data_IF_288538654226
#
_entry.id   IF_288538654226
#
_cell.length_a   1.000
_cell.length_b   1.000
_cell.length_c   1.000
_cell.angle_alpha   90.00
_cell.angle_beta   90.00
_cell.angle_gamma   90.00
#
_symmetry.space_group_name_H-M   'P 1'
#
loop_
_entity.id
_entity.type
_entity.pdbx_description
1 polymer ?
#
# COMPACT_ATOMS: atom_id res chain seq x y z
N UNK A 1 -7.79 109.57 18.02
CA UNK A 1 -7.13 108.69 18.03
C UNK A 1 -7.21 107.41 18.55
N UNK A 2 -8.42 106.45 18.94
CA UNK A 2 -9.06 105.81 19.44
C UNK A 2 -9.68 104.56 18.05
N UNK A 3 -9.88 105.29 16.51
CA UNK A 3 -10.69 104.56 16.16
C UNK A 3 -9.68 104.14 15.28
N UNK A 4 -8.48 104.17 14.95
CA UNK A 4 -7.74 103.92 14.42
C UNK A 4 -6.89 102.48 15.03
N UNK A 5 -6.98 102.36 16.22
CA UNK A 5 -6.49 101.99 17.23
C UNK A 5 -8.00 100.53 17.56
N UNK A 6 -8.62 100.60 17.40
CA UNK A 6 -10.27 99.72 17.21
C UNK A 6 -10.04 99.26 15.73
N UNK A 7 -9.95 99.67 14.95
CA UNK A 7 -9.55 99.01 13.77
C UNK A 7 -8.49 98.01 13.88
N UNK A 8 -7.42 98.40 13.90
CA UNK A 8 -6.26 97.58 14.18
C UNK A 8 -6.36 96.25 14.81
N UNK A 9 -7.18 96.45 15.76
CA UNK A 9 -7.24 95.07 17.01
C UNK A 9 -8.28 94.31 16.07
N UNK A 10 -9.00 95.09 15.47
CA UNK A 10 -10.41 93.80 14.54
C UNK A 10 -9.79 93.12 13.52
N UNK A 11 -8.46 94.05 12.78
CA UNK A 11 -8.04 92.93 11.34
C UNK A 11 -6.76 92.00 12.11
N UNK A 12 -6.64 92.02 13.13
CA UNK A 12 -5.73 91.00 13.90
C UNK A 12 -6.73 89.60 14.31
N UNK A 13 -7.68 90.39 15.10
CA UNK A 13 -8.74 89.12 15.19
C UNK A 13 -9.26 88.85 14.64
N UNK A 14 -9.83 89.40 13.09
CA UNK A 14 -9.52 88.48 11.95
C UNK A 14 -9.12 87.72 11.26
N UNK A 15 -7.62 88.19 11.34
CA UNK A 15 -6.68 87.06 10.96
C UNK A 15 -6.24 85.81 11.87
N UNK A 16 -6.35 86.43 13.04
CA UNK A 16 -6.62 84.59 14.34
C UNK A 16 -7.46 84.05 13.97
N UNK A 17 -8.87 84.90 13.40
CA UNK A 17 -9.52 83.44 12.81
C UNK A 17 -9.47 82.79 11.80
N UNK A 18 -8.82 83.72 10.83
CA UNK A 18 -8.81 82.58 9.92
C UNK A 18 -7.50 81.50 10.22
N UNK A 19 -6.33 81.93 10.85
CA UNK A 19 -5.67 80.65 11.58
C UNK A 19 -6.37 79.60 11.71
N UNK A 20 -7.32 79.93 13.02
CA UNK A 20 -7.86 79.05 13.77
C UNK A 20 -8.44 77.99 12.66
N UNK A 21 -9.73 78.73 11.51
CA UNK A 21 -10.01 78.24 10.55
C UNK A 21 -9.86 76.88 10.00
N UNK A 22 -8.18 77.71 9.60
CA UNK A 22 -7.23 76.93 8.70
C UNK A 22 -6.72 75.83 9.70
N UNK A 23 -6.12 75.59 10.51
CA UNK A 23 -6.08 74.66 11.73
C UNK A 23 -7.03 73.60 11.86
N UNK A 24 -8.39 74.24 12.48
CA UNK A 24 -9.58 73.30 11.75
C UNK A 24 -9.50 72.57 10.71
N UNK A 25 -9.87 73.09 9.70
CA UNK A 25 -9.87 72.60 8.44
C UNK A 25 -8.67 71.41 8.23
N UNK A 26 -7.64 71.77 8.93
CA UNK A 26 -6.49 71.28 8.63
C UNK A 26 -6.94 69.03 9.33
N UNK A 27 -6.85 69.65 10.81
CA UNK A 27 -7.22 68.92 11.65
C UNK A 27 -8.99 67.82 11.27
N UNK A 28 -9.56 68.57 10.49
CA UNK A 28 -11.18 68.13 9.99
C UNK A 28 -10.56 67.23 8.89
N UNK A 29 -9.45 67.51 8.23
CA UNK A 29 -8.70 66.67 7.16
C UNK A 29 -8.03 65.41 7.48
N UNK A 30 -7.46 65.64 8.68
CA UNK A 30 -6.46 64.69 9.08
C UNK A 30 -7.62 63.11 9.61
N UNK A 31 -8.51 63.85 10.60
CA UNK A 31 -9.41 63.11 10.89
C UNK A 31 -10.13 61.94 10.29
N UNK A 32 -10.59 62.82 8.75
CA UNK A 32 -11.30 61.85 7.73
C UNK A 32 -10.70 61.44 7.53
N UNK A 33 -9.18 61.38 6.95
CA UNK A 33 -8.17 60.26 6.32
C UNK A 33 -7.48 58.91 7.62
N UNK A 34 -7.67 59.59 8.78
CA UNK A 34 -7.24 58.72 10.14
C UNK A 34 -8.82 57.52 10.45
N UNK A 35 -9.85 58.02 10.30
CA UNK A 35 -11.83 57.39 10.05
C UNK A 35 -11.57 56.17 9.03
N UNK A 36 -10.95 56.57 7.60
CA UNK A 36 -10.79 55.77 6.55
C UNK A 36 -9.53 54.85 6.72
N UNK A 37 -8.46 54.82 7.57
CA UNK A 37 -7.63 53.69 7.81
C UNK A 37 -8.08 52.76 8.42
N UNK A 38 -8.73 53.49 9.74
CA UNK A 38 -9.66 52.64 10.79
C UNK A 38 -10.65 51.63 9.81
N UNK A 39 -11.62 52.27 9.17
CA UNK A 39 -12.62 51.38 8.67
C UNK A 39 -11.74 49.93 7.86
N UNK A 40 -10.83 50.40 7.20
CA UNK A 40 -9.98 49.78 6.26
C UNK A 40 -9.33 48.26 7.19
N UNK A 41 -8.72 48.79 7.75
CA UNK A 41 -8.53 47.49 8.94
C UNK A 41 -9.12 46.87 9.83
N UNK A 42 -10.32 47.23 10.53
CA UNK A 42 -11.61 46.65 10.36
C UNK A 42 -12.36 45.44 9.49
N UNK A 43 -12.72 46.02 8.18
CA UNK A 43 -12.55 45.38 7.19
C UNK A 43 -11.51 44.12 7.01
N UNK A 44 -10.54 44.71 7.22
CA UNK A 44 -9.28 43.86 6.94
C UNK A 44 -9.41 42.29 8.07
N UNK A 45 -9.48 43.01 9.22
CA UNK A 45 -9.91 42.13 10.48
C UNK A 45 -11.06 41.02 10.10
N UNK A 46 -12.13 41.95 9.76
CA UNK A 46 -12.88 40.61 9.58
C UNK A 46 -12.93 39.44 8.42
N UNK A 47 -12.28 39.93 7.78
CA UNK A 47 -11.96 38.74 6.38
C UNK A 47 -10.98 38.18 6.83
N UNK A 48 -10.01 38.41 7.44
CA UNK A 48 -8.77 37.45 8.16
C UNK A 48 -9.74 36.25 8.94
N UNK A 49 -10.69 36.72 9.72
CA UNK A 49 -11.13 35.56 10.44
C UNK A 49 -12.02 34.98 9.54
N UNK A 50 -12.88 35.28 9.00
CA UNK A 50 -13.33 34.58 7.78
C UNK A 50 -12.63 34.04 7.05
N UNK A 51 -11.38 33.99 6.70
CA UNK A 51 -10.71 33.21 6.18
C UNK A 51 -10.27 32.09 7.17
N UNK A 52 -9.70 32.50 8.34
CA UNK A 52 -9.47 31.52 9.18
C UNK A 52 -10.15 30.49 9.86
N UNK A 53 -11.71 30.91 9.64
CA UNK A 53 -12.91 29.82 10.04
C UNK A 53 -12.99 28.79 8.95
N UNK A 54 -12.59 29.32 7.71
CA UNK A 54 -12.71 28.76 6.20
C UNK A 54 -11.72 27.16 6.59
N UNK A 55 -10.42 27.99 6.57
CA UNK A 55 -9.21 27.59 6.71
C UNK A 55 -9.45 26.12 8.12
N UNK A 56 -10.06 26.46 9.48
CA UNK A 56 -10.52 25.10 10.18
C UNK A 56 -11.49 24.63 9.69
N UNK A 57 -11.80 25.08 8.94
CA UNK A 57 -13.05 23.59 8.29
C UNK A 57 -12.37 22.68 7.46
N UNK A 58 -11.63 23.37 6.69
CA UNK A 58 -10.48 22.92 5.72
C UNK A 58 -10.07 21.34 6.12
N UNK A 59 -9.13 22.18 7.32
CA UNK A 59 -8.46 21.21 7.79
C UNK A 59 -9.33 20.03 8.63
N UNK A 60 -10.52 20.41 9.07
CA UNK A 60 -10.94 19.30 9.63
C UNK A 60 -11.62 18.25 8.11
N UNK A 61 -11.61 18.62 7.26
CA UNK A 61 -12.43 18.19 6.50
C UNK A 61 -11.43 17.41 6.06
N UNK A 62 -10.01 17.34 5.61
CA UNK A 62 -8.19 17.17 5.61
C UNK A 62 -8.63 15.42 6.46
N UNK A 63 -8.63 16.01 7.48
CA UNK A 63 -8.32 14.84 8.63
C UNK A 63 -9.31 14.14 8.44
N UNK A 64 -10.73 14.16 8.17
CA UNK A 64 -11.92 13.12 7.90
C UNK A 64 -11.46 12.27 6.93
N UNK A 65 -11.04 13.42 5.47
CA UNK A 65 -10.54 12.29 4.65
C UNK A 65 -9.02 11.52 4.52
N UNK A 66 -8.37 11.91 5.74
CA UNK A 66 -7.17 11.19 5.62
C UNK A 66 -7.61 9.58 6.51
N UNK A 67 -8.50 9.72 7.42
CA UNK A 67 -8.88 8.38 8.40
C UNK A 67 -9.46 7.98 7.26
N UNK A 68 -10.58 7.88 6.09
CA UNK A 68 -11.16 7.42 5.13
C UNK A 68 -10.26 6.45 4.20
N UNK A 69 -9.11 7.44 4.35
CA UNK A 69 -7.58 6.86 3.46
C UNK A 69 -7.19 5.95 4.17
N UNK A 70 -7.09 5.94 5.33
CA UNK A 70 -6.50 5.01 6.54
C UNK A 70 -7.45 3.71 6.55
N UNK A 71 -8.76 3.86 7.02
CA UNK A 71 -9.86 2.76 6.56
C UNK A 71 -9.63 1.73 5.43
N UNK A 72 -9.50 2.84 4.09
CA UNK A 72 -9.45 1.82 3.34
C UNK A 72 -8.08 1.18 2.84
N UNK A 73 -7.21 1.61 3.22
CA UNK A 73 -6.03 1.25 2.93
C UNK A 73 -5.83 -0.35 3.79
N UNK A 74 -6.68 -0.13 5.12
CA UNK A 74 -6.75 -1.48 5.93
C UNK A 74 -7.07 -2.60 5.19
N UNK A 75 -8.62 -2.22 4.70
CA UNK A 75 -9.37 -2.94 3.93
C UNK A 75 -8.73 -3.68 2.87
N UNK A 76 -7.98 -2.78 2.08
CA UNK A 76 -7.01 -3.34 0.59
C UNK A 76 -6.05 -4.47 1.46
N UNK A 77 -5.38 -3.91 2.38
CA UNK A 77 -4.34 -5.10 2.94
C UNK A 77 -5.15 -6.42 3.49
N UNK A 78 -5.87 -6.31 4.14
CA UNK A 78 -7.21 -7.75 4.61
C UNK A 78 -7.62 -8.25 3.01
N UNK A 79 -8.05 -7.76 2.52
CA UNK A 79 -8.60 -8.40 0.64
C UNK A 79 -7.22 -9.19 0.46
N UNK A 80 -5.82 -8.38 0.33
CA UNK A 80 -4.89 -8.94 -0.38
C UNK A 80 -4.62 -10.32 0.40
N UNK A 81 -4.74 -10.39 1.55
CA UNK A 81 -4.16 -11.31 2.67
C UNK A 81 -4.95 -12.50 2.47
N UNK A 82 -6.14 -12.31 1.86
CA UNK A 82 -7.32 -13.26 1.15
C UNK A 82 -7.25 -13.87 0.25
N UNK A 83 -6.74 -13.17 -0.37
CA UNK A 83 -6.68 -12.99 -2.23
C UNK A 83 -5.17 -14.04 -2.12
N UNK A 84 -3.90 -14.01 -1.27
CA UNK A 84 -3.07 -14.49 -1.01
C UNK A 84 -3.37 -16.29 -0.58
N UNK A 85 -3.96 -16.06 0.82
CA UNK A 85 -4.36 -17.51 1.18
C UNK A 85 -5.21 -18.00 -0.10
N UNK A 86 -6.43 -17.68 -1.08
CA UNK A 86 -7.18 -18.13 -1.72
C UNK A 86 -6.33 -19.21 -3.06
N UNK A 87 -4.83 -18.38 -3.44
CA UNK A 87 -4.51 -18.51 -4.36
C UNK A 87 -3.16 -19.44 -3.97
N UNK A 88 -3.02 -19.72 -2.96
CA UNK A 88 -2.12 -21.11 -2.13
C UNK A 88 -3.13 -22.30 -2.42
N UNK A 89 -4.19 -22.20 -1.73
CA UNK A 89 -4.97 -22.86 -1.89
C UNK A 89 -5.32 -23.26 -3.03
N UNK A 90 -5.74 -22.68 -4.24
CA UNK A 90 -5.48 -23.15 -5.45
C UNK A 90 -4.34 -23.78 -5.84
N UNK A 91 -3.33 -23.24 -5.65
CA UNK A 91 -1.65 -24.33 -5.96
C UNK A 91 -2.14 -25.64 -5.52
N UNK A 92 -2.01 -25.24 -4.12
CA UNK A 92 -1.78 -26.81 -3.64
C UNK A 92 -3.19 -27.81 -4.53
N UNK A 93 -4.59 -26.91 -4.87
CA UNK A 93 -5.99 -28.09 -5.27
C UNK A 93 -5.37 -28.31 -6.61
N UNK A 94 -4.50 -27.87 -7.44
CA UNK A 94 -4.19 -27.78 -8.64
C UNK A 94 -3.06 -29.01 -8.70
N UNK A 95 -1.91 -28.46 -8.05
CA UNK A 95 -1.19 -29.86 -7.45
C UNK A 95 -1.67 -31.54 -7.33
N UNK A 96 -3.11 -31.39 -5.95
CA UNK A 96 -3.78 -32.34 -5.73
C UNK A 96 -4.53 -33.32 -6.98
N UNK A 97 -5.19 -32.39 -8.05
CA UNK A 97 -5.39 -32.55 -9.44
C UNK A 97 -4.32 -33.57 -10.09
N UNK A 98 -3.69 -32.86 -10.07
CA UNK A 98 -1.90 -33.66 -10.60
C UNK A 98 -1.71 -34.78 -10.74
N UNK A 99 -2.01 -34.93 -9.31
CA UNK A 99 -1.29 -36.15 -8.67
C UNK A 99 -2.46 -37.67 -8.91
N UNK A 100 -3.64 -36.67 -9.00
CA UNK A 100 -4.85 -37.64 -8.87
C UNK A 100 -5.32 -38.35 -10.43
N UNK A 101 -4.63 -37.36 -11.06
CA UNK A 101 -4.43 -37.94 -12.30
C UNK A 101 -3.84 -38.47 -12.94
N UNK A 102 -2.26 -38.64 -12.13
CA UNK A 102 -1.18 -39.57 -12.34
C UNK A 102 -1.13 -40.95 -11.39
N UNK A 103 -2.19 -41.11 -10.51
CA UNK A 103 -2.74 -42.35 -10.13
C UNK A 103 -4.01 -43.20 -10.49
N UNK A 104 -4.61 -42.71 -11.84
CA UNK A 104 -5.89 -43.09 -12.06
C UNK A 104 -5.22 -43.36 -13.87
N UNK A 105 -4.36 -43.16 -14.11
CA UNK A 105 -3.65 -43.31 -15.47
C UNK A 105 -3.43 -44.40 -15.60
N UNK A 106 -4.00 -45.62 -16.87
CA UNK A 106 -3.63 -46.68 -17.17
C UNK A 106 -2.16 -47.17 -16.79
N UNK A 107 -1.72 -48.12 -16.42
CA UNK A 107 -0.30 -48.72 -16.00
C UNK A 107 0.35 -48.71 -17.26
N UNK A 108 1.64 -48.56 -17.13
CA UNK A 108 2.70 -48.42 -18.13
C UNK A 108 2.99 -49.78 -18.87
N UNK A 109 2.85 -50.35 -19.63
CA UNK A 109 2.81 -51.71 -20.88
C UNK A 109 3.77 -52.74 -19.74
N UNK A 110 5.30 -52.56 -19.12
CA UNK A 110 6.09 -53.01 -18.55
C UNK A 110 5.81 -53.02 -16.67
N UNK A 111 5.11 -52.18 -16.29
CA UNK A 111 4.73 -51.88 -14.94
C UNK A 111 3.81 -52.24 -14.50
N UNK A 112 3.64 -52.65 -13.18
CA UNK A 112 2.75 -53.07 -12.44
C UNK A 112 1.95 -51.32 -11.85
N UNK A 113 0.48 -51.84 -11.58
CA UNK A 113 -0.14 -50.28 -11.39
C UNK A 113 0.68 -49.70 -10.08
N UNK A 114 0.81 -49.93 -9.44
CA UNK A 114 1.61 -49.67 -8.36
C UNK A 114 2.77 -48.63 -8.59
N UNK A 115 3.57 -49.67 -9.58
CA UNK A 115 5.14 -49.21 -10.24
C UNK A 115 4.98 -48.05 -11.06
N UNK A 116 3.67 -47.64 -11.95
CA UNK A 116 3.25 -46.72 -12.86
C UNK A 116 2.75 -45.28 -11.74
N UNK A 117 2.19 -45.53 -10.61
CA UNK A 117 1.87 -44.52 -9.82
C UNK A 117 3.14 -44.24 -9.22
N UNK A 118 3.90 -44.78 -8.79
CA UNK A 118 4.87 -44.55 -8.43
C UNK A 118 5.69 -43.52 -9.42
N UNK A 119 6.32 -44.28 -10.37
CA UNK A 119 7.24 -43.64 -11.10
C UNK A 119 6.52 -42.39 -11.85
N UNK A 120 4.83 -41.78 -12.53
CA UNK A 120 4.36 -40.98 -12.09
C UNK A 120 4.52 -39.87 -11.49
N UNK A 121 4.29 -40.17 -10.18
CA UNK A 121 4.64 -39.27 -8.80
C UNK A 121 5.97 -38.76 -8.36
N UNK A 122 6.46 -39.34 -8.98
CA UNK A 122 7.95 -39.01 -8.76
C UNK A 122 8.29 -37.78 -8.96
N UNK A 123 9.24 -36.82 -8.48
CA UNK A 123 10.14 -35.77 -9.39
C UNK A 123 10.57 -36.10 -10.45
N UNK A 124 10.72 -35.02 -11.34
CA UNK A 124 11.89 -35.38 -12.37
C UNK A 124 13.29 -34.59 -12.12
N UNK A 125 13.10 -34.10 -11.44
CA UNK A 125 14.62 -33.57 -10.05
C UNK A 125 15.08 -34.72 -10.15
N UNK A 126 16.66 -34.81 -10.10
CA UNK A 126 17.75 -35.60 -9.48
C UNK A 126 17.68 -35.69 -7.86
N UNK A 127 16.72 -37.15 -7.37
CA UNK A 127 17.12 -37.41 -5.86
C UNK A 127 17.57 -38.68 -5.41
N UNK A 128 17.91 -38.62 -3.86
CA UNK A 128 18.01 -39.74 -3.49
C UNK A 128 16.88 -40.55 -3.28
N UNK A 129 17.35 -41.71 -2.78
CA UNK A 129 16.08 -42.57 -2.60
C UNK A 129 15.12 -41.78 -1.22
N UNK A 130 16.05 -41.40 -0.37
CA UNK A 130 15.55 -40.77 1.05
C UNK A 130 14.78 -39.77 0.37
N UNK A 131 14.88 -38.74 -0.13
CA UNK A 131 14.04 -37.50 -1.04
C UNK A 131 12.89 -37.90 -1.67
N UNK A 132 13.19 -39.26 -2.17
CA UNK A 132 12.55 -39.96 -3.54
C UNK A 132 11.05 -40.51 -2.30
N UNK A 133 11.12 -40.73 -1.60
CA UNK A 133 10.59 -41.62 -0.68
C UNK A 133 9.61 -40.69 0.67
N UNK A 134 10.05 -39.40 0.88
CA UNK A 134 9.63 -38.12 1.71
C UNK A 134 9.06 -37.94 0.64
N UNK A 135 9.10 -37.62 -0.52
CA UNK A 135 7.62 -37.13 -1.69
C UNK A 135 6.93 -37.90 -1.67
N UNK A 136 7.26 -38.96 -1.58
CA UNK A 136 6.12 -40.11 -1.94
C UNK A 136 5.08 -40.00 -1.16
N UNK A 137 6.04 -40.09 0.76
CA UNK A 137 4.84 -40.04 1.88
C UNK A 137 4.24 -38.94 2.03
N UNK A 138 4.68 -37.65 1.80
CA UNK A 138 4.25 -36.58 1.64
C UNK A 138 2.54 -36.38 0.39
N UNK A 139 2.81 -37.21 -0.35
CA UNK A 139 1.31 -37.23 -1.17
C UNK A 139 0.41 -38.28 -0.61
N UNK A 140 0.90 -39.03 0.19
CA UNK A 140 -0.16 -39.70 0.68
C UNK A 140 0.42 -41.31 1.38
N UNK A 141 1.39 -41.64 0.29
CA UNK A 141 2.02 -43.47 0.84
C UNK A 141 2.81 -43.35 2.01
N UNK A 142 1.70 -42.52 2.95
CA UNK A 142 2.97 -42.98 4.41
C UNK A 142 3.12 -43.98 4.83
N UNK A 143 2.76 -45.48 4.66
CA UNK A 143 2.88 -46.39 5.24
C UNK A 143 3.92 -47.26 4.15
N UNK A 144 4.97 -46.74 3.35
CA UNK A 144 5.76 -46.72 2.21
C UNK A 144 7.05 -46.78 3.30
N UNK A 145 7.73 -47.48 2.75
CA UNK A 145 9.35 -48.00 3.54
C UNK A 145 10.53 -47.69 2.69
N UNK A 146 11.33 -47.76 3.14
CA UNK A 146 12.75 -47.61 2.50
C UNK A 146 13.20 -48.55 1.50
N UNK A 147 13.46 -49.62 2.53
CA UNK A 147 13.22 -50.80 1.46
C UNK A 147 12.37 -51.23 0.27
N UNK A 148 11.15 -51.33 0.42
CA UNK A 148 10.23 -50.95 -0.66
C UNK A 148 10.19 -50.38 -1.71
N UNK A 149 10.73 -49.17 -1.30
CA UNK A 149 11.06 -47.69 -2.63
C UNK A 149 12.38 -48.10 -3.30
N UNK A 150 13.60 -48.85 -2.44
CA UNK A 150 14.76 -49.04 -3.27
C UNK A 150 14.16 -50.07 -4.15
N UNK A 151 13.48 -51.18 -4.01
CA UNK A 151 13.19 -52.08 -4.70
C UNK A 151 12.43 -51.43 -6.03
N UNK A 152 11.13 -50.61 -5.78
CA UNK A 152 10.66 -50.20 -6.52
C UNK A 152 11.81 -49.15 -7.79
N UNK A 153 12.65 -48.68 -7.23
CA UNK A 153 13.50 -47.80 -7.95
C UNK A 153 14.32 -48.87 -8.84
N UNK A 154 15.34 -49.43 -8.59
CA UNK A 154 15.49 -50.76 -8.65
C UNK A 154 15.09 -51.31 -10.41
N UNK A 155 13.72 -51.76 -10.12
CA UNK A 155 12.95 -51.83 -10.91
C UNK A 155 12.91 -51.42 -11.76
N UNK A 156 12.13 -50.18 -11.72
CA UNK A 156 12.14 -48.83 -12.62
C UNK A 156 13.61 -48.69 -13.27
N UNK A 157 14.48 -48.91 -13.05
CA UNK A 157 16.11 -48.83 -13.62
C UNK A 157 16.11 -49.95 -14.52
N UNK A 158 15.69 -50.90 -13.85
CA UNK A 158 16.00 -52.20 -14.99
C UNK A 158 15.12 -52.48 -16.25
N UNK A 159 13.85 -51.34 -16.14
CA UNK A 159 12.64 -51.85 -17.00
C UNK A 159 13.18 -50.20 -17.67
N UNK A 160 14.35 -49.46 -17.85
CA UNK A 160 14.65 -47.79 -18.41
C UNK A 160 14.04 -46.86 -18.23
N UNK A 161 13.59 -46.79 -16.92
CA UNK A 161 12.67 -45.77 -16.78
C UNK A 161 13.08 -44.63 -16.14
N UNK A 162 14.26 -45.47 -14.87
CA UNK A 162 15.03 -44.28 -14.37
C UNK A 162 15.99 -44.51 -14.50
N UNK A 163 17.51 -43.96 -14.05
CA UNK A 163 19.36 -44.21 -14.16
C UNK A 163 19.47 -44.14 -13.17
N UNK A 164 20.20 -44.52 -12.15
CA UNK A 164 21.21 -44.55 -10.79
C UNK A 164 22.66 -43.66 -11.35
N UNK A 165 22.56 -42.77 -10.81
CA UNK A 165 23.83 -41.71 -10.74
C UNK A 165 25.18 -41.74 -9.82
N UNK A 166 25.99 -42.47 -9.46
CA UNK A 166 26.44 -42.23 -8.57
C UNK A 166 27.43 -40.61 -7.84
N UNK A 167 27.22 -39.93 -7.11
CA UNK A 167 27.85 -38.94 -6.93
C UNK A 167 28.33 -39.35 -5.29
N UNK A 168 29.75 -38.85 -5.34
CA UNK A 168 30.36 -39.15 -4.28
C UNK A 168 30.47 -40.75 -3.66
N UNK A 169 29.73 -40.47 -2.25
CA UNK A 169 28.88 -41.52 -1.64
C UNK A 169 27.26 -41.92 -1.75
N UNK A 170 26.51 -41.08 -2.60
CA UNK A 170 25.26 -40.99 -2.70
C UNK A 170 24.84 -41.61 -3.98
N UNK A 171 23.77 -42.74 -4.30
CA UNK A 171 22.85 -42.85 -5.28
C UNK A 171 21.83 -42.04 -5.30
N UNK A 172 22.06 -40.97 -6.44
CA UNK A 172 20.85 -40.27 -7.56
C UNK A 172 20.31 -40.67 -8.38
N UNK A 173 18.71 -40.91 -8.53
CA UNK A 173 17.93 -41.14 -9.57
C UNK A 173 17.46 -40.23 -10.43
N UNK A 174 18.03 -40.75 -11.72
CA UNK A 174 17.00 -39.46 -12.68
C UNK A 174 16.08 -40.14 -13.51
N UNK A 175 15.06 -39.77 -13.68
CA UNK A 175 14.11 -40.17 -14.73
C UNK A 175 14.31 -40.10 -15.75
N UNK A 176 14.02 -41.17 -16.61
CA UNK A 176 14.86 -41.05 -18.28
C UNK A 176 13.42 -40.62 -18.92
N UNK A 177 13.41 -39.74 -19.51
CA UNK A 177 12.35 -39.38 -20.36
C UNK A 177 12.01 -40.22 -21.69
N UNK A 178 11.18 -40.76 -21.99
CA UNK A 178 10.41 -41.60 -23.01
C UNK A 178 9.76 -41.12 -24.34
#
# INVERSE_FOLDING_TARGET
MERGTMRFMRDSEKEQLKLLVKACMLEISKLKMDLRKCREKSDNCERVKELEDALKLRDRRIDELEGLVAEKDRLIQELNGIIADKESRISDLKRYREYFQALTQKPEKDLTSFQSQIYRLLPDERATTEEMLDFINGIGFKDLKLENMVQILRNLERKGYFRSVRKDSLTLWEKVKR
#
